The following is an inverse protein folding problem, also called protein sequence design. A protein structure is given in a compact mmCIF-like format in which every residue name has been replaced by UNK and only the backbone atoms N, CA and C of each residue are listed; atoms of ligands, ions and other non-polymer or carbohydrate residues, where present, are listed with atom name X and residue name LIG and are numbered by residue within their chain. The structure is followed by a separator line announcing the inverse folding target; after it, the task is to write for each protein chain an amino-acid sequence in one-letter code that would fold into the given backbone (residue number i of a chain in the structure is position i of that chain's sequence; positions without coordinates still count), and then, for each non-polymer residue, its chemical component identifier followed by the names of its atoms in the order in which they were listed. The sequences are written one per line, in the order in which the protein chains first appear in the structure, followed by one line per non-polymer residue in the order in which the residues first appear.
data_IF_761614438252
#
_entry.id   IF_761614438252
#
_cell.length_a   1.000
_cell.length_b   1.000
_cell.length_c   1.000
_cell.angle_alpha   90.00
_cell.angle_beta   90.00
_cell.angle_gamma   90.00
#
_symmetry.space_group_name_H-M   'P 1'
#
loop_
_entity.id
_entity.type
_entity.pdbx_description
1 polymer ?
#
# COMPACT_ATOMS: atom_id res chain seq x y z
N UNK A 1 -6.03 20.88 -17.88
CA UNK A 1 -6.11 19.63 -18.61
C UNK A 1 -6.22 18.30 -17.71
N UNK A 2 -7.26 18.24 -17.67
CA UNK A 2 -7.32 16.45 -17.56
C UNK A 2 -6.56 15.52 -17.92
N UNK A 3 -5.44 15.48 -17.77
CA UNK A 3 -4.22 14.09 -18.01
C UNK A 3 -5.06 12.74 -17.82
N UNK A 4 -6.09 12.20 -18.71
CA UNK A 4 -6.80 11.05 -18.05
C UNK A 4 -5.19 9.90 -18.02
N UNK A 5 -5.22 9.33 -16.16
CA UNK A 5 -4.50 8.85 -16.02
C UNK A 5 -4.70 7.40 -16.54
N UNK A 6 -3.85 7.28 -17.77
CA UNK A 6 -3.65 6.12 -18.82
C UNK A 6 -3.01 4.81 -17.67
N UNK A 7 -2.82 4.88 -16.75
CA UNK A 7 -2.44 3.91 -15.82
C UNK A 7 -3.44 2.46 -15.40
N UNK A 8 -3.20 1.57 -16.14
CA UNK A 8 -3.14 0.22 -15.94
C UNK A 8 -3.60 -0.13 -14.66
N UNK A 9 -4.64 -0.76 -14.25
CA UNK A 9 -4.68 -1.70 -12.82
C UNK A 9 -4.75 -3.35 -13.45
N UNK A 10 -4.67 -3.87 -12.60
CA UNK A 10 -4.81 -5.14 -11.91
C UNK A 10 -5.58 -5.22 -10.65
N UNK A 11 -6.60 -6.65 -10.41
CA UNK A 11 -7.21 -7.33 -9.73
C UNK A 11 -6.62 -7.99 -8.76
N UNK A 12 -6.47 -8.29 -7.61
CA UNK A 12 -6.44 -9.23 -6.43
C UNK A 12 -7.61 -9.67 -6.07
N UNK A 13 -8.05 -11.07 -5.49
CA UNK A 13 -9.22 -11.74 -5.27
C UNK A 13 -8.86 -11.95 -4.40
N UNK A 14 -9.58 -12.51 -3.07
CA UNK A 14 -9.62 -12.83 -1.66
C UNK A 14 -10.85 -13.79 -1.93
N UNK A 15 -10.72 -14.91 -1.31
CA UNK A 15 -11.48 -15.94 -1.83
C UNK A 15 -11.42 -16.94 -0.01
N UNK A 16 -12.54 -17.57 0.12
CA UNK A 16 -12.60 -18.34 1.17
C UNK A 16 -13.04 -19.61 1.10
N UNK A 17 -12.58 -21.37 1.15
CA UNK A 17 -13.51 -21.77 1.11
C UNK A 17 -14.54 -22.63 1.09
N UNK A 18 -14.84 -21.76 2.51
CA UNK A 18 -16.35 -21.65 3.22
C UNK A 18 -17.71 -20.65 2.50
N UNK A 19 -17.09 -19.47 1.65
CA UNK A 19 -17.98 -18.57 1.32
C UNK A 19 -17.62 -18.98 -0.79
N UNK A 20 -18.97 -18.72 -0.80
CA UNK A 20 -19.39 -18.72 -2.03
C UNK A 20 -19.07 -17.47 -3.05
N UNK A 21 -18.75 -16.54 -2.15
CA UNK A 21 -18.33 -14.82 -2.13
C UNK A 21 -17.14 -14.68 -2.15
N UNK A 22 -16.68 -13.77 -3.27
CA UNK A 22 -15.36 -13.32 -3.64
C UNK A 22 -15.41 -11.88 -3.08
N UNK A 23 -14.41 -11.14 -2.42
CA UNK A 23 -13.54 -9.80 -2.81
C UNK A 23 -13.10 -9.33 -3.72
N UNK A 24 -12.81 -8.52 -4.09
CA UNK A 24 -12.22 -7.87 -5.46
C UNK A 24 -11.43 -6.86 -4.67
N UNK A 25 -9.75 -6.43 -5.36
CA UNK A 25 -8.97 -5.14 -4.83
C UNK A 25 -8.59 -4.63 -5.95
N UNK A 26 -8.78 -3.80 -5.93
CA UNK A 26 -8.45 -2.72 -7.39
C UNK A 26 -7.40 -2.28 -7.47
N UNK A 27 -6.00 -2.35 -7.76
CA UNK A 27 -4.75 -1.77 -7.20
C UNK A 27 -3.96 -1.09 -8.83
N UNK A 28 -3.49 -0.03 -8.77
CA UNK A 28 -2.96 0.81 -10.22
C UNK A 28 -1.69 0.23 -10.22
N UNK A 29 -1.15 -0.07 -10.93
CA UNK A 29 0.33 -1.26 -11.46
C UNK A 29 1.40 0.00 -11.26
N UNK A 30 1.20 1.47 -12.10
CA UNK A 30 2.28 2.35 -11.77
C UNK A 30 3.02 1.95 -10.32
N UNK A 31 1.97 2.59 -8.89
CA UNK A 31 2.29 2.60 -7.95
C UNK A 31 1.84 1.82 -6.86
N UNK A 32 1.19 0.59 -6.93
CA UNK A 32 0.41 -0.43 -6.22
C UNK A 32 -0.65 0.33 -5.47
N UNK A 33 -1.49 1.48 -5.64
CA UNK A 33 -2.13 2.12 -4.76
C UNK A 33 -3.15 1.26 -4.96
N UNK A 34 -4.11 1.09 -3.79
CA UNK A 34 -5.41 0.44 -3.48
C UNK A 34 -6.51 1.34 -3.95
N UNK A 35 -7.13 1.41 -4.90
CA UNK A 35 -7.84 2.43 -5.70
C UNK A 35 -9.21 2.32 -5.05
N UNK A 36 -9.92 0.73 -5.05
CA UNK A 36 -11.33 0.23 -4.85
C UNK A 36 -11.58 -1.02 -4.56
N UNK A 37 -12.43 -1.46 -3.82
CA UNK A 37 -12.41 -2.73 -3.62
C UNK A 37 -14.25 -3.09 -4.03
N UNK A 38 -14.28 -3.98 -4.33
CA UNK A 38 -15.87 -4.97 -5.24
C UNK A 38 -16.30 -6.09 -3.64
N UNK A 39 -17.24 -5.80 -3.18
CA UNK A 39 -17.94 -6.74 -3.13
C UNK A 39 -18.37 -7.97 -3.10
N UNK A 40 -19.31 -9.07 -2.20
CA UNK A 40 -19.55 -10.68 -3.08
C UNK A 40 -20.95 -10.34 -3.88
N UNK A 41 -21.34 -8.87 -3.93
CA UNK A 41 -22.89 -9.32 -4.50
C UNK A 41 -22.49 -7.97 -5.72
N UNK A 42 -21.27 -7.54 -6.01
CA UNK A 42 -20.40 -7.01 -7.56
C UNK A 42 -21.12 -5.42 -6.95
N UNK A 43 -21.45 -4.63 -5.87
CA UNK A 43 -20.87 -3.37 -5.94
C UNK A 43 -19.03 -3.13 -5.71
N UNK A 44 -19.26 -2.17 -6.11
CA UNK A 44 -17.69 -1.37 -6.22
C UNK A 44 -17.54 -0.20 -5.06
N UNK A 45 -16.57 -0.10 -4.64
CA UNK A 45 -16.37 0.99 -3.37
C UNK A 45 -14.94 1.24 -3.50
N UNK A 46 -14.85 2.90 -3.58
CA UNK A 46 -13.29 3.55 -4.46
C UNK A 46 -13.48 4.81 -2.91
N UNK A 47 -11.99 4.86 -2.95
CA UNK A 47 -11.85 5.93 -2.22
C UNK A 47 -11.90 7.53 -2.51
N UNK A 48 -12.06 8.27 -1.47
CA UNK A 48 -12.24 9.74 -2.16
C UNK A 48 -10.96 10.39 -2.88
N UNK A 49 -11.72 11.30 -3.77
CA UNK A 49 -10.70 11.67 -4.81
C UNK A 49 -9.55 10.90 -6.10
N UNK A 50 -9.91 9.73 -5.51
CA UNK A 50 -9.67 8.46 -6.68
C UNK A 50 -10.77 7.95 -7.83
N UNK A 51 -10.28 8.47 -8.77
CA UNK A 51 -10.86 8.23 -10.31
C UNK A 51 -10.21 7.17 -10.78
N UNK A 52 -11.39 6.49 -11.52
CA UNK A 52 -11.17 4.83 -12.15
C UNK A 52 -12.09 5.14 -13.25
N UNK A 53 -11.20 5.31 -14.42
CA UNK A 53 -12.24 5.33 -15.53
C UNK A 53 -13.03 4.24 -15.65
N UNK A 54 -14.52 4.36 -15.79
CA UNK A 54 -15.04 3.25 -16.32
C UNK A 54 -15.81 2.33 -15.75
N UNK A 55 -15.29 2.49 -14.13
CA UNK A 55 -15.88 1.60 -12.99
C UNK A 55 -16.74 2.21 -12.55
N UNK A 56 -17.67 1.93 -12.05
CA UNK A 56 -19.18 2.61 -11.72
C UNK A 56 -18.73 1.92 -9.90
N UNK A 57 -18.42 2.66 -9.31
CA UNK A 57 -18.17 2.91 -7.56
C UNK A 57 -18.98 3.69 -6.80
N UNK A 58 -19.39 3.49 -5.48
CA UNK A 58 -19.66 3.96 -4.87
C UNK A 58 -18.34 4.73 -3.75
N UNK A 59 -18.48 6.08 -3.62
CA UNK A 59 -17.19 6.98 -2.90
C UNK A 59 -17.36 6.87 -1.89
N UNK A 60 -16.20 6.08 -0.77
CA UNK A 60 -15.62 5.87 0.18
C UNK A 60 -15.64 7.37 0.88
N UNK A 61 -16.52 7.46 2.12
CA UNK A 61 -15.72 9.19 3.13
C UNK A 61 -14.26 8.79 3.04
N UNK A 62 -13.54 8.23 2.78
CA UNK A 62 -12.05 7.55 3.09
C UNK A 62 -10.76 8.30 2.07
N UNK A 63 -10.13 8.83 1.94
CA UNK A 63 -9.08 8.71 1.43
C UNK A 63 -7.85 7.66 2.09
N UNK A 64 -7.35 6.78 0.35
CA UNK A 64 -6.65 5.90 0.24
C UNK A 64 -4.90 6.60 0.80
N UNK A 65 -5.16 6.77 2.06
CA UNK A 65 -3.89 6.88 3.00
C UNK A 65 -3.64 6.34 4.36
N UNK A 66 -2.96 5.78 4.73
CA UNK A 66 -2.59 5.28 5.98
C UNK A 66 -3.25 6.18 7.10
N UNK A 67 -2.63 7.53 6.78
CA UNK A 67 -3.04 8.28 8.34
C UNK A 67 -5.17 8.50 7.95
N UNK A 68 -5.11 8.53 6.94
CA UNK A 68 -6.93 8.30 6.66
C UNK A 68 -7.35 7.08 7.56
N UNK A 69 -6.96 5.98 7.69
CA UNK A 69 -7.22 4.50 7.45
C UNK A 69 -6.83 4.13 8.94
N UNK A 70 -6.03 4.92 9.44
CA UNK A 70 -5.37 4.26 11.19
C UNK A 70 -5.35 5.78 12.09
N UNK A 71 -6.23 5.58 13.03
CA UNK A 71 -6.35 6.83 14.36
C UNK A 71 -5.33 6.68 15.18
N UNK A 72 -4.58 6.62 15.53
CA UNK A 72 -3.40 6.44 16.58
C UNK A 72 -2.21 5.77 16.47
N UNK A 73 -0.70 5.53 16.99
CA UNK A 73 0.79 4.98 16.62
C UNK A 73 0.40 4.18 15.30
N UNK A 74 0.86 4.43 14.04
CA UNK A 74 1.12 3.16 13.17
C UNK A 74 1.63 2.21 13.66
N UNK A 75 2.53 1.87 14.20
CA UNK A 75 3.76 0.71 14.80
C UNK A 75 2.72 -0.28 15.63
N UNK A 76 1.84 -0.35 15.69
CA UNK A 76 0.93 -1.26 16.07
C UNK A 76 0.16 -2.08 15.18
N UNK A 77 0.40 -2.21 13.90
CA UNK A 77 -0.62 -3.20 12.54
C UNK A 77 0.18 -4.26 12.76
N UNK A 78 -0.68 -5.45 13.15
CA UNK A 78 -0.14 -6.79 12.79
C UNK A 78 -0.25 -7.06 11.40
N UNK A 79 0.21 -8.31 11.27
CA UNK A 79 0.02 -8.96 9.58
C UNK A 79 -0.17 -10.24 9.77
N UNK A 80 -1.10 -10.95 9.21
CA UNK A 80 -0.71 -12.79 9.05
C UNK A 80 -2.53 -13.01 9.02
N UNK A 81 -2.74 -14.68 9.72
CA UNK A 81 -4.09 -14.91 9.51
C UNK A 81 -5.14 -14.00 9.39
N UNK A 82 -5.00 -13.94 10.72
CA UNK A 82 -6.20 -12.70 11.67
C UNK A 82 -6.39 -11.83 10.72
N UNK A 83 -5.38 -11.12 9.93
CA UNK A 83 -5.81 -9.79 9.43
C UNK A 83 -6.10 -9.99 7.89
N UNK A 84 -5.66 -11.47 7.28
CA UNK A 84 -5.73 -11.36 5.71
C UNK A 84 -7.36 -12.18 6.18
N UNK A 85 -8.01 -12.73 7.47
CA UNK A 85 -9.82 -13.42 7.35
C UNK A 85 -10.41 -12.14 7.49
N UNK A 86 -9.79 -11.06 8.50
CA UNK A 86 -10.90 -9.52 9.19
C UNK A 86 -10.60 -8.73 7.51
N UNK A 87 -9.94 -8.79 6.81
CA UNK A 87 -9.94 -8.28 5.65
C UNK A 87 -10.85 -8.74 4.94
N UNK A 88 -11.07 -9.77 4.63
CA UNK A 88 -11.91 -11.02 3.60
C UNK A 88 -13.30 -10.70 4.62
N UNK A 89 -13.58 -10.88 5.41
CA UNK A 89 -14.70 -10.83 6.19
C UNK A 89 -15.40 -9.53 6.11
N UNK A 90 -14.83 -8.32 6.56
CA UNK A 90 -14.98 -7.16 6.95
C UNK A 90 -15.13 -6.26 5.45
N UNK A 91 -14.34 -6.60 4.77
CA UNK A 91 -15.08 -5.83 3.31
C UNK A 91 -16.08 -6.80 2.60
N UNK A 92 -16.24 -7.76 2.43
CA UNK A 92 -17.58 -8.56 2.49
C UNK A 92 -18.75 -8.35 2.66
N UNK A 93 -19.08 -7.94 3.88
CA UNK A 93 -20.55 -7.41 4.65
C UNK A 93 -20.61 -6.41 5.06
N UNK A 94 -19.68 -5.44 3.91
CA UNK A 94 -19.94 -3.76 4.45
C UNK A 94 -21.30 -3.39 3.65
N UNK A 95 -21.84 -3.04 4.16
CA UNK A 95 -23.35 -2.64 3.25
C UNK A 95 -23.30 -1.44 2.95
N UNK A 96 -22.47 -0.49 3.13
CA UNK A 96 -22.21 0.91 3.15
C UNK A 96 -23.73 1.93 3.40
N UNK A 97 -23.76 2.18 4.39
CA UNK A 97 -25.14 3.51 4.55
C UNK A 97 -24.56 4.79 4.08
N UNK A 98 -25.23 5.40 3.19
CA UNK A 98 -24.45 6.61 2.07
C UNK A 98 -26.00 7.94 2.99
N UNK A 99 -24.93 8.82 3.17
CA UNK A 99 -25.02 9.99 3.65
C UNK A 99 -24.58 10.96 2.66
N UNK A 100 -25.35 12.18 1.65
CA UNK A 100 -24.67 13.06 0.39
C UNK A 100 -24.30 12.64 -0.33
N UNK A 101 -24.06 11.30 -0.54
CA UNK A 101 -23.65 10.82 -1.66
C UNK A 101 -22.23 9.99 -1.11
N UNK A 102 -21.83 10.29 0.00
CA UNK A 102 -20.51 9.58 0.75
C UNK A 102 -21.15 8.76 1.49
N UNK A 103 -20.39 7.60 1.80
CA UNK A 103 -20.79 5.88 2.09
C UNK A 103 -19.55 6.15 3.39
N UNK A 104 -20.73 6.30 4.50
CA UNK A 104 -20.22 6.15 6.10
C UNK A 104 -19.43 4.84 6.37
N UNK A 105 -18.01 5.14 7.36
CA UNK A 105 -17.18 4.08 7.17
C UNK A 105 -16.87 3.90 8.60
N UNK A 106 -16.50 2.27 9.30
CA UNK A 106 -16.45 1.97 10.50
C UNK A 106 -15.31 2.03 10.64
N UNK A 107 -14.73 1.95 11.96
CA UNK A 107 -13.03 1.51 12.14
C UNK A 107 -12.94 -0.03 12.14
N UNK A 108 -13.74 -0.68 11.76
CA UNK A 108 -13.66 -2.26 11.30
C UNK A 108 -13.28 -2.06 9.89
N UNK A 109 -13.62 -1.60 9.04
CA UNK A 109 -13.78 -1.64 7.22
C UNK A 109 -12.67 -0.65 7.14
N UNK A 110 -12.03 0.56 7.71
CA UNK A 110 -10.53 1.01 8.13
C UNK A 110 -9.36 0.12 8.25
N UNK A 111 -10.12 -0.54 9.32
CA UNK A 111 -8.86 -1.35 9.55
C UNK A 111 -8.57 -2.36 8.38
N UNK A 112 -9.49 -3.17 8.17
CA UNK A 112 -9.65 -3.99 7.05
C UNK A 112 -8.42 -3.34 5.60
N UNK A 113 -9.00 -2.28 5.06
CA UNK A 113 -8.74 -1.25 3.84
C UNK A 113 -7.08 -1.07 4.38
N UNK A 114 -6.56 -0.68 6.18
CA UNK A 114 -5.19 -0.79 5.95
C UNK A 114 -4.35 -2.12 6.04
N UNK A 115 -4.96 -3.17 6.73
CA UNK A 115 -4.34 -4.44 5.96
C UNK A 115 -4.12 -4.66 4.39
N UNK A 116 -5.22 -4.18 3.59
CA UNK A 116 -4.96 -4.42 2.13
C UNK A 116 -4.03 -3.95 1.66
N UNK A 117 -3.61 -2.81 2.14
CA UNK A 117 -2.78 -1.72 2.10
C UNK A 117 -1.35 -2.24 2.32
N UNK A 118 -1.46 -2.82 3.49
CA UNK A 118 -0.53 -3.00 4.18
C UNK A 118 0.13 -4.62 3.54
N UNK A 119 -0.27 -5.58 3.48
CA UNK A 119 -0.14 -6.81 3.29
C UNK A 119 0.18 -6.98 1.07
N UNK A 120 -0.46 -6.09 0.71
CA UNK A 120 -0.86 -5.97 -0.84
C UNK A 120 0.08 -5.34 -1.49
N UNK A 121 -0.44 -3.98 -1.00
CA UNK A 121 0.05 -2.96 -1.61
C UNK A 121 1.85 -2.49 -0.87
N UNK A 122 1.92 -2.35 0.26
CA UNK A 122 3.07 -2.14 0.82
C UNK A 122 4.10 -3.46 0.41
N UNK A 123 3.52 -4.90 0.39
CA UNK A 123 3.94 -5.99 0.19
C UNK A 123 4.86 -6.22 -1.03
N UNK A 124 3.39 -5.00 -1.72
CA UNK A 124 4.56 -5.19 -3.60
C UNK A 124 6.05 -4.26 -3.52
N UNK A 125 6.00 -3.18 -2.82
CA UNK A 125 6.90 -2.24 -2.58
C UNK A 125 7.90 -2.52 -2.13
N UNK A 126 7.93 -3.14 -0.77
CA UNK A 126 8.81 -3.36 0.19
C UNK A 126 9.28 -5.13 0.96
N UNK A 127 9.96 -4.82 0.12
CA UNK A 127 10.89 -6.46 0.54
C UNK A 127 10.64 -6.83 1.84
N UNK A 128 11.27 -5.95 2.61
CA UNK A 128 10.53 -6.38 4.39
C UNK A 128 9.34 -6.70 4.84
N UNK A 129 8.44 -5.92 4.24
CA UNK A 129 6.99 -5.87 4.50
C UNK A 129 6.08 -7.27 3.94
N UNK A 130 6.90 -7.94 2.38
CA UNK A 130 6.74 -8.99 2.61
C UNK A 130 6.97 -10.05 2.24
N UNK A 131 7.76 -10.34 3.38
CA UNK A 131 9.14 -11.09 4.16
C UNK A 131 8.07 -11.26 5.41
N UNK A 132 7.48 -10.12 6.18
CA UNK A 132 7.22 -10.37 7.66
C UNK A 132 5.67 -11.35 7.50
N UNK A 133 5.18 -10.45 6.41
CA UNK A 133 3.36 -11.02 5.72
C UNK A 133 3.53 -12.30 5.38
N UNK A 134 4.20 -13.32 4.66
CA UNK A 134 4.87 -14.37 3.87
C UNK A 134 4.96 -15.28 5.54
N UNK A 135 6.22 -14.99 5.80
CA UNK A 135 6.31 -15.59 7.38
C UNK A 135 5.09 -15.60 8.15
N UNK A 136 4.43 -14.49 8.48
CA UNK A 136 2.81 -14.99 9.22
C UNK A 136 1.82 -15.58 8.68
N UNK A 137 1.97 -15.58 7.52
CA UNK A 137 0.95 -16.68 6.60
C UNK A 137 1.59 -17.89 7.04
N UNK A 138 2.88 -18.27 6.41
CA UNK A 138 3.49 -19.63 6.69
C UNK A 138 3.30 -20.19 8.13
N UNK A 139 3.96 -19.50 9.05
CA UNK A 139 3.64 -19.77 10.80
C UNK A 139 2.47 -20.03 11.36
N UNK A 140 1.09 -19.50 10.40
CA UNK A 140 0.15 -19.13 10.83
C UNK A 140 0.05 -18.57 11.83
N UNK A 141 0.72 -17.35 12.46
CA UNK A 141 0.85 -16.48 13.54
C UNK A 141 1.27 -15.01 12.78
N UNK A 142 0.24 -13.96 13.86
CA UNK A 142 0.53 -12.64 13.80
C UNK A 142 1.70 -12.17 13.89
N UNK A 143 2.06 -11.26 13.47
CA UNK A 143 3.43 -10.34 13.35
C UNK A 143 2.84 -8.98 13.48
N UNK A 144 3.62 -8.37 14.39
CA UNK A 144 3.27 -7.06 14.79
C UNK A 144 4.36 -6.83 13.91
N UNK A 145 4.32 -5.43 13.00
CA UNK A 145 5.77 -4.51 12.48
C UNK A 145 5.65 -3.84 12.94
N UNK A 146 7.62 -3.76 13.24
CA UNK A 146 8.63 -2.80 13.11
C UNK A 146 8.15 -1.45 13.32
N UNK A 147 8.38 -0.19 13.98
CA UNK A 147 8.36 0.77 14.06
C UNK A 147 9.17 1.24 12.41
N UNK A 148 10.58 0.75 12.32
CA UNK A 148 11.14 1.13 11.11
C UNK A 148 10.27 1.09 9.71
N UNK A 149 9.88 -0.37 9.63
CA UNK A 149 8.91 -0.50 8.79
C UNK A 149 7.94 0.51 8.26
N UNK A 150 7.14 1.44 9.43
CA UNK A 150 6.07 2.00 9.46
C UNK A 150 6.89 3.51 8.99
N UNK A 151 7.61 3.83 9.21
CA UNK A 151 8.77 5.15 8.88
C UNK A 151 9.31 4.48 6.87
N UNK A 152 9.91 3.47 6.59
CA UNK A 152 9.67 3.03 5.66
C UNK A 152 9.06 3.40 4.44
N UNK A 153 7.80 2.63 4.95
CA UNK A 153 6.95 3.37 4.22
C UNK A 153 6.29 3.94 3.80
N UNK A 154 6.14 5.18 5.04
CA UNK A 154 6.17 6.43 4.58
C UNK A 154 6.70 7.38 3.96
N UNK A 155 7.87 6.58 3.34
CA UNK A 155 8.91 7.58 2.88
C UNK A 155 9.40 6.62 1.59
N UNK A 156 8.42 6.02 0.72
CA UNK A 156 8.83 5.08 -0.30
C UNK A 156 9.03 6.39 -1.53
N UNK A 157 8.45 7.48 -1.29
CA UNK A 157 9.29 8.31 -2.37
C UNK A 157 10.43 8.48 -2.36
N UNK A 158 10.89 9.05 -1.13
CA UNK A 158 12.58 9.82 -0.84
C UNK A 158 13.68 8.27 -0.69
N UNK A 159 12.99 7.07 -0.85
CA UNK A 159 13.57 6.08 -0.53
C UNK A 159 13.77 5.43 -2.15
N UNK A 160 12.69 6.01 -3.05
CA UNK A 160 13.24 5.55 -4.55
C UNK A 160 14.04 6.51 -4.81
N UNK A 161 14.14 7.83 -4.64
CA UNK A 161 14.96 8.92 -5.26
C UNK A 161 16.25 8.73 -4.70
N UNK A 162 16.63 8.26 -3.05
CA UNK A 162 17.75 7.75 -2.87
C UNK A 162 18.46 6.37 -3.63
N UNK A 163 17.57 5.21 -4.08
CA UNK A 163 18.20 4.28 -4.32
C UNK A 163 18.46 5.05 -5.78
N UNK A 164 18.14 5.62 -7.12
CA UNK A 164 18.17 6.25 -8.42
C UNK A 164 19.90 7.10 -8.00
N UNK A 165 19.37 7.69 -7.01
CA UNK A 165 21.01 8.77 -6.53
C UNK A 165 21.87 7.67 -6.56
N UNK A 166 22.00 6.55 -5.74
CA UNK A 166 23.00 5.40 -5.62
C UNK A 166 23.15 4.92 -6.82
N UNK A 167 22.64 4.30 -7.07
CA UNK A 167 22.63 3.71 -8.50
C UNK A 167 23.83 4.71 -9.65
N UNK A 168 22.88 6.17 -10.13
CA UNK A 168 24.08 7.19 -10.63
C UNK A 168 25.45 7.58 -10.05
N UNK A 169 25.77 7.34 -8.83
CA UNK A 169 26.92 7.52 -8.24
C UNK A 169 27.78 6.06 -8.16
N UNK A 170 27.43 4.95 -8.53
CA UNK A 170 27.68 3.74 -8.50
C UNK A 170 28.15 3.40 -10.04
N UNK A 171 27.41 4.56 -11.39
CA UNK A 171 27.89 4.32 -12.51
C UNK A 171 28.70 5.31 -12.68
N UNK A 172 28.83 6.36 -11.76
CA UNK A 172 29.38 7.95 -12.19
C UNK A 172 30.41 8.25 -10.81
N UNK A 173 31.09 7.94 -10.17
CA UNK A 173 32.05 8.02 -8.84
C UNK A 173 32.12 9.83 -8.72
N UNK A 174 32.09 10.29 -9.81
CA UNK A 174 32.52 12.03 -9.53
C UNK A 174 30.78 13.02 -9.46
N UNK A 175 29.58 11.91 -9.59
CA UNK A 175 28.53 12.42 -9.24
C UNK A 175 28.37 12.72 -7.75
N UNK A 176 27.98 14.31 -7.28
CA UNK A 176 27.85 14.39 -5.70
C UNK A 176 26.70 13.38 -5.23
N UNK A 177 26.70 12.83 -3.80
CA UNK A 177 26.06 12.35 -2.48
C UNK A 177 25.06 13.45 -2.41
N UNK A 178 23.48 13.73 -1.88
CA UNK A 178 22.48 14.46 -1.56
C UNK A 178 23.22 13.94 0.08
N UNK A 179 23.66 14.54 0.96
CA UNK A 179 24.49 13.96 2.67
C UNK A 179 23.16 14.19 2.79
N UNK A 180 21.89 14.81 3.20
CA UNK A 180 20.84 15.19 4.04
C UNK A 180 19.80 13.96 3.37
N UNK A 181 19.97 13.63 2.06
CA UNK A 181 18.98 12.22 1.91
C UNK A 181 19.96 11.02 2.39
N UNK A 182 21.32 10.76 2.30
CA UNK A 182 21.65 10.03 3.09
C UNK A 182 21.46 9.43 4.78
N UNK A 183 21.71 10.87 5.27
CA UNK A 183 21.41 11.22 6.62
C UNK A 183 19.76 10.80 7.10
N UNK A 184 18.15 11.22 6.22
CA UNK A 184 17.33 10.61 6.06
C UNK A 184 17.02 9.07 5.97
N UNK A 185 17.76 8.16 4.94
CA UNK A 185 18.00 6.82 4.95
C UNK A 185 18.67 5.98 6.08
N UNK A 186 19.89 6.63 6.91
CA UNK A 186 20.42 5.98 7.69
C UNK A 186 19.13 6.10 9.19
N UNK A 187 18.72 7.16 9.46
CA UNK A 187 17.23 7.14 10.69
C UNK A 187 16.69 6.01 9.98
N UNK A 188 16.14 4.96 8.44
CA UNK A 188 15.34 4.09 8.16
C UNK A 188 16.03 2.99 8.08
N UNK A 189 17.62 2.94 8.69
CA UNK A 189 17.96 1.81 8.90
C UNK A 189 18.64 1.53 7.61
N UNK A 190 18.60 2.17 6.57
CA UNK A 190 19.31 1.92 5.23
C UNK A 190 20.82 2.56 5.01
N UNK A 191 21.60 2.04 5.27
CA UNK A 191 23.22 2.38 5.26
C UNK A 191 24.11 2.02 4.11
N UNK A 192 23.45 1.71 3.25
CA UNK A 192 24.27 1.31 1.61
C UNK A 192 23.35 1.33 0.49
N UNK A 193 24.01 1.08 -0.83
CA UNK A 193 23.31 0.92 -1.48
C UNK A 193 22.37 -0.78 -2.08
N UNK A 194 23.41 -1.84 -0.68
CA UNK A 194 22.95 -2.80 -1.54
C UNK A 194 21.72 -3.16 -0.29
N UNK A 195 21.41 -2.44 0.57
CA UNK A 195 20.66 -2.14 1.71
C UNK A 195 19.27 -1.90 1.04
N UNK A 196 19.19 -0.52 0.51
CA UNK A 196 18.04 -0.07 -0.38
C UNK A 196 17.66 -1.10 -1.71
N UNK A 197 18.30 -1.17 -2.04
CA UNK A 197 18.22 -2.72 -3.50
C UNK A 197 17.80 -4.02 -2.75
N UNK A 198 17.85 -4.31 -2.01
CA UNK A 198 17.85 -5.33 -0.79
C UNK A 198 15.69 -5.06 -0.76
N UNK A 199 15.64 -3.79 -0.08
CA UNK A 199 14.87 -3.27 0.39
C UNK A 199 13.61 -3.40 -0.48
N UNK A 200 13.79 -2.32 -1.76
CA UNK A 200 12.76 -1.43 -2.57
C UNK A 200 12.65 -2.96 -3.35
N UNK A 201 11.39 -3.61 -3.60
CA UNK A 201 10.78 -4.36 -4.84
C UNK A 201 10.43 -3.37 -6.31
N UNK A 202 10.00 -1.88 -6.04
CA UNK A 202 9.54 -1.47 -6.92
C UNK A 202 10.06 0.26 -6.41
N UNK A 203 10.09 1.03 -7.66
CA UNK A 203 10.36 2.51 -7.31
C UNK A 203 9.22 2.83 -7.68
N UNK A 204 9.03 4.31 -6.96
CA UNK A 204 8.74 4.78 -7.35
C UNK A 204 9.35 6.03 -9.07
N UNK A 205 8.55 5.90 -10.08
CA UNK A 205 9.47 6.40 -11.31
C UNK A 205 9.53 8.34 -10.97
N UNK A 206 10.14 8.99 -10.55
CA UNK A 206 9.69 10.66 -10.42
C UNK A 206 10.59 10.75 -11.67
N UNK A 207 10.10 11.32 -12.96
CA UNK A 207 10.73 11.92 -14.14
C UNK A 207 11.94 12.80 -13.59
N UNK A 208 11.72 13.96 -12.68
CA UNK A 208 12.21 14.55 -12.06
C UNK A 208 14.03 14.40 -11.93
N UNK A 209 14.02 12.77 -11.65
CA UNK A 209 15.13 12.49 -10.97
C UNK A 209 16.10 11.80 -12.17
N UNK A 210 15.53 11.86 -13.24
CA UNK A 210 16.25 11.56 -14.66
C UNK A 210 17.23 13.16 -15.00
N UNK A 211 16.39 14.13 -15.10
CA UNK A 211 17.08 15.07 -14.98
C UNK A 211 18.23 15.56 -14.22
#
# INVERSE_FOLDING_TARGET
MTTGDDSSCHLVRLTHPDYQQRVQLLFRDRDQYLLAFQRGDGRWFRFLGLEVPGLNAEILNLQSSHGSMLRGPSSNTSVGPHALMGMFVELLKFDGAVLNGLTNITNELKRALHWATVMLSEGARFQSVRRHTCQALNTGQNITLETVLWLRMRNWERMSEYWVMCQRHDDNADLPMDLDLVEKMAALDIHSFADIRQELCMLLFNPKALE
#
